data_IF_561057752338
#
_entry.id   IF_561057752338
#
_cell.length_a   1.000
_cell.length_b   1.000
_cell.length_c   1.000
_cell.angle_alpha   90.00
_cell.angle_beta   90.00
_cell.angle_gamma   90.00
#
_symmetry.space_group_name_H-M   'P 1'
#
loop_
_entity.id
_entity.type
_entity.pdbx_description
1 polymer ?
#
# COMPACT_ATOMS: atom_id res chain seq x y z
N UNK A 1 3.31 -17.44 15.74
CA UNK A 1 2.46 -18.93 15.25
C UNK A 1 3.32 -19.36 14.51
N UNK A 2 3.09 -21.27 14.65
CA UNK A 2 3.51 -22.34 14.04
C UNK A 2 3.23 -21.51 12.71
N UNK A 3 4.28 -22.38 11.40
CA UNK A 3 3.44 -21.66 10.16
C UNK A 3 2.55 -23.34 9.43
N UNK A 4 1.79 -22.55 8.92
CA UNK A 4 1.10 -23.32 8.12
C UNK A 4 1.50 -23.63 6.38
N UNK A 5 1.32 -24.50 5.93
CA UNK A 5 1.18 -24.88 4.44
C UNK A 5 0.44 -24.17 3.55
N UNK A 6 0.59 -23.71 3.06
CA UNK A 6 0.17 -22.51 1.91
C UNK A 6 -0.65 -23.51 1.21
N UNK A 7 -2.18 -22.91 1.21
CA UNK A 7 -2.95 -23.68 -0.01
C UNK A 7 -2.78 -23.56 -1.29
N UNK A 8 -2.56 -24.55 -2.02
CA UNK A 8 -2.22 -24.37 -3.39
C UNK A 8 -3.54 -24.44 -4.35
N UNK A 9 -3.57 -23.38 -4.91
CA UNK A 9 -5.46 -22.95 -5.77
C UNK A 9 -5.27 -23.83 -7.20
N UNK A 10 -6.27 -24.56 -7.22
CA UNK A 10 -6.81 -25.71 -8.41
C UNK A 10 -6.96 -24.46 -9.84
N UNK A 11 -7.06 -23.39 -9.89
CA UNK A 11 -6.93 -22.25 -10.87
C UNK A 11 -6.07 -21.51 -11.21
N UNK A 12 -4.99 -21.69 -9.76
CA UNK A 12 -4.00 -21.32 -10.02
C UNK A 12 -3.97 -19.80 -9.24
N UNK A 13 -5.09 -19.16 -9.11
CA UNK A 13 -5.37 -17.10 -8.87
C UNK A 13 -5.24 -17.41 -7.32
N UNK A 14 -4.74 -16.10 -7.48
CA UNK A 14 -4.29 -15.97 -5.48
C UNK A 14 -4.86 -14.60 -5.44
N UNK A 15 -5.66 -14.07 -4.46
CA UNK A 15 -5.46 -12.77 -3.65
C UNK A 15 -4.26 -12.91 -2.88
N UNK A 16 -2.94 -12.40 -3.13
CA UNK A 16 -1.89 -11.97 -2.58
C UNK A 16 -1.61 -10.45 -1.51
N UNK A 17 -1.10 -10.76 -0.42
CA UNK A 17 -1.04 -9.32 0.12
C UNK A 17 0.41 -9.27 0.96
N UNK A 18 1.10 -8.39 0.72
CA UNK A 18 2.80 -8.09 1.26
C UNK A 18 2.57 -6.52 2.25
N UNK A 19 3.34 -7.00 3.48
CA UNK A 19 2.84 -5.45 4.41
C UNK A 19 4.79 -5.62 5.04
N UNK A 20 4.52 -3.96 5.19
CA UNK A 20 5.90 -3.76 5.64
C UNK A 20 6.34 -4.41 7.03
N UNK A 21 7.43 -3.95 7.20
CA UNK A 21 8.06 -4.78 8.80
C UNK A 21 7.47 -3.63 9.91
N UNK A 22 6.97 -4.16 11.25
CA UNK A 22 6.24 -3.19 11.87
C UNK A 22 5.17 -2.60 11.62
N UNK A 23 4.79 -2.95 10.68
CA UNK A 23 3.68 -1.73 9.98
C UNK A 23 4.07 -0.69 9.20
N UNK A 24 5.36 -0.55 9.23
CA UNK A 24 5.78 0.25 9.03
C UNK A 24 5.69 0.98 7.65
N UNK A 25 5.53 2.11 6.75
CA UNK A 25 5.49 2.74 5.65
C UNK A 25 6.48 1.83 4.89
N UNK A 26 6.59 1.35 3.54
CA UNK A 26 7.19 0.95 2.95
C UNK A 26 7.30 1.25 1.23
N UNK A 27 5.93 2.65 1.13
CA UNK A 27 5.61 2.83 -0.12
C UNK A 27 5.76 4.12 0.54
N UNK A 28 6.84 5.04 0.82
CA UNK A 28 6.72 6.45 0.90
C UNK A 28 6.96 7.49 0.40
N UNK A 29 6.83 7.48 -1.02
CA UNK A 29 6.71 8.41 -2.00
C UNK A 29 6.55 7.80 -3.08
N UNK A 30 6.12 8.55 -4.27
CA UNK A 30 5.39 8.30 -5.89
C UNK A 30 6.33 7.31 -6.48
N UNK A 31 7.83 7.67 -6.49
CA UNK A 31 9.13 6.47 -6.77
C UNK A 31 9.11 5.28 -6.47
N UNK A 32 8.66 5.54 -5.19
CA UNK A 32 8.88 3.71 -4.58
C UNK A 32 7.72 2.67 -5.27
N UNK A 33 6.28 3.85 -5.21
CA UNK A 33 5.39 3.26 -6.37
C UNK A 33 5.28 3.08 -7.35
N UNK A 34 6.17 3.67 -8.19
CA UNK A 34 6.30 3.64 -9.55
C UNK A 34 7.59 2.50 -9.85
N UNK A 35 8.51 2.10 -8.92
CA UNK A 35 9.75 1.26 -8.48
C UNK A 35 8.75 0.04 -8.37
N UNK A 36 8.06 -0.34 -7.90
CA UNK A 36 7.20 -1.06 -7.48
C UNK A 36 6.92 -2.01 -8.80
N UNK A 37 5.64 -0.77 -9.29
CA UNK A 37 4.86 -1.30 -10.34
C UNK A 37 6.27 -1.92 -11.31
N UNK A 38 6.98 -0.94 -11.96
CA UNK A 38 8.25 -1.50 -12.91
C UNK A 38 8.88 -2.94 -12.11
N UNK A 39 9.11 -3.45 -11.10
CA UNK A 39 9.39 -5.02 -10.59
C UNK A 39 8.44 -5.60 -10.92
N UNK A 40 7.17 -5.46 -10.39
CA UNK A 40 6.37 -6.43 -10.98
C UNK A 40 6.40 -6.62 -12.32
N UNK A 41 5.94 -5.96 -13.26
CA UNK A 41 6.44 -5.69 -14.85
C UNK A 41 7.61 -6.68 -15.18
N UNK A 42 9.04 -6.07 -14.98
CA UNK A 42 9.58 -6.75 -15.03
C UNK A 42 9.86 -8.64 -14.71
N UNK A 43 9.15 -8.80 -13.54
CA UNK A 43 9.10 -10.57 -13.05
C UNK A 43 7.58 -10.55 -13.64
N UNK A 44 6.67 -10.21 -14.47
CA UNK A 44 5.98 -10.81 -14.64
C UNK A 44 6.63 -10.84 -16.34
N UNK A 45 7.60 -10.55 -17.17
CA UNK A 45 8.32 -10.97 -18.09
C UNK A 45 9.06 -12.12 -18.08
N UNK A 46 10.00 -12.36 -17.10
CA UNK A 46 11.08 -13.33 -16.26
C UNK A 46 10.17 -14.70 -15.88
N UNK A 47 9.09 -14.56 -15.47
CA UNK A 47 8.16 -15.23 -14.57
C UNK A 47 6.88 -16.16 -15.55
N UNK A 48 6.52 -14.84 -16.34
CA UNK A 48 5.18 -15.50 -17.10
C UNK A 48 3.55 -16.10 -16.40
N UNK A 49 3.57 -14.63 -15.51
CA UNK A 49 2.38 -14.84 -14.84
C UNK A 49 1.25 -13.85 -15.08
N UNK A 50 -0.06 -13.66 -14.61
CA UNK A 50 -0.87 -12.65 -15.31
C UNK A 50 -1.29 -12.27 -13.63
N UNK A 51 -1.25 -10.78 -13.95
CA UNK A 51 -1.86 -9.99 -13.21
C UNK A 51 -2.88 -9.28 -13.26
N UNK A 52 -4.05 -10.02 -12.31
CA UNK A 52 -6.00 -9.00 -12.89
C UNK A 52 -5.77 -7.44 -12.22
N UNK A 53 -5.42 -7.85 -10.68
CA UNK A 53 -5.46 -6.59 -10.19
C UNK A 53 -4.59 -6.32 -9.17
N UNK A 54 -4.25 -4.59 -8.30
CA UNK A 54 -3.47 -4.53 -8.02
C UNK A 54 -3.86 -2.97 -7.08
N UNK A 55 -3.19 -2.87 -5.72
CA UNK A 55 -3.24 -2.08 -5.29
C UNK A 55 -1.92 -1.41 -4.49
N UNK A 56 -1.50 -0.63 -4.20
CA UNK A 56 -0.36 -0.16 -3.56
C UNK A 56 -0.74 0.68 -2.45
N UNK A 57 -0.73 0.54 -1.01
CA UNK A 57 -1.01 1.25 -0.28
C UNK A 57 0.03 1.69 0.58
N UNK A 58 0.13 2.59 1.45
CA UNK A 58 1.07 3.19 1.79
C UNK A 58 2.44 2.13 2.68
N UNK A 59 1.34 1.28 3.49
CA UNK A 59 2.62 0.27 4.39
C UNK A 59 2.76 -1.18 3.72
N UNK A 60 1.27 -1.54 2.90
CA UNK A 60 0.78 -2.55 1.76
C UNK A 60 0.65 -2.76 0.75
N UNK A 61 0.69 -3.86 -0.11
CA UNK A 61 0.01 -3.64 -1.32
C UNK A 61 -0.62 -5.20 -1.30
N UNK A 62 -1.73 -4.88 -2.26
CA UNK A 62 -2.34 -6.54 -2.63
C UNK A 62 -2.09 -6.22 -4.01
N UNK A 63 -2.47 -7.65 -4.58
CA UNK A 63 -1.86 -8.37 -6.24
C UNK A 63 -3.42 -9.11 -5.68
N UNK A 64 -4.33 -9.64 -7.30
CA UNK A 64 -4.47 -10.54 -7.56
C UNK A 64 -3.95 -11.31 -8.93
N UNK A 65 -2.88 -12.46 -8.78
CA UNK A 65 -2.24 -13.26 -9.31
C UNK A 65 -2.42 -14.68 -9.82
N UNK A 66 -2.18 -14.70 -11.23
CA UNK A 66 -2.51 -15.93 -11.62
C UNK A 66 -1.02 -16.77 -12.08
N UNK A 67 -0.86 -17.58 -11.29
CA UNK A 67 0.47 -18.88 -12.05
C UNK A 67 0.23 -19.06 -13.01
N UNK A 68 1.15 -19.16 -14.43
CA UNK A 68 1.36 -20.37 -15.24
C UNK A 68 2.79 -21.06 -15.17
N UNK A 69 4.05 -20.78 -15.47
CA UNK A 69 4.74 -21.53 -15.37
C UNK A 69 5.46 -21.63 -13.77
N UNK A 70 6.01 -20.88 -13.46
CA UNK A 70 6.45 -20.68 -11.88
C UNK A 70 5.27 -20.39 -10.85
N UNK A 71 5.88 -20.88 -9.90
CA UNK A 71 5.01 -20.88 -8.55
C UNK A 71 4.47 -19.73 -7.61
N UNK A 72 3.70 -19.49 -6.88
CA UNK A 72 3.37 -18.24 -6.55
C UNK A 72 4.71 -17.56 -4.79
N UNK A 73 4.55 -18.52 -5.13
CA UNK A 73 6.17 -18.63 -3.96
C UNK A 73 7.14 -17.89 -5.03
N UNK A 74 8.11 -18.63 -5.96
CA UNK A 74 9.19 -18.08 -6.47
C UNK A 74 8.89 -16.43 -7.11
N UNK A 75 8.00 -16.26 -7.68
CA UNK A 75 7.15 -14.69 -8.09
C UNK A 75 7.46 -13.89 -7.13
N UNK A 76 6.55 -14.24 -5.78
CA UNK A 76 6.51 -13.27 -4.90
C UNK A 76 8.01 -12.79 -4.38
N UNK A 77 9.04 -14.04 -4.13
CA UNK A 77 10.26 -13.99 -3.95
C UNK A 77 11.41 -13.10 -4.67
N UNK A 78 10.66 -13.08 -6.22
CA UNK A 78 11.74 -12.37 -6.75
C UNK A 78 11.13 -10.94 -6.83
N UNK A 79 9.98 -10.71 -6.77
CA UNK A 79 9.11 -8.95 -6.51
C UNK A 79 9.50 -8.63 -5.17
N UNK A 80 9.41 -9.22 -4.13
CA UNK A 80 9.78 -8.94 -2.31
C UNK A 80 11.34 -8.77 -2.30
N UNK A 81 12.57 -9.53 -3.48
CA UNK A 81 14.01 -9.67 -2.87
C UNK A 81 13.84 -8.15 -3.87
N UNK A 82 13.29 -7.78 -4.90
CA UNK A 82 14.01 -6.62 -6.39
C UNK A 82 13.45 -5.54 -5.45
N UNK A 83 12.86 -5.20 -4.65
CA UNK A 83 12.02 -4.56 -3.56
C UNK A 83 13.13 -4.06 -2.78
N UNK A 84 12.95 -4.49 -1.98
CA UNK A 84 13.67 -4.80 -0.63
C UNK A 84 15.07 -4.19 -0.79
N UNK A 85 15.66 -4.67 -1.60
CA UNK A 85 17.41 -4.16 -2.39
C UNK A 85 16.94 -2.95 -2.74
N UNK A 86 16.40 -2.43 -3.17
CA UNK A 86 15.98 -0.98 -4.16
C UNK A 86 15.75 -0.11 -2.85
N UNK A 87 14.65 -0.09 -2.01
CA UNK A 87 14.23 0.36 -0.38
C UNK A 87 15.30 0.76 0.34
N UNK A 88 15.93 -0.66 0.89
CA UNK A 88 17.25 -0.37 1.65
C UNK A 88 18.42 0.66 1.01
N UNK A 89 18.60 0.16 -0.28
CA UNK A 89 19.80 1.00 -0.64
C UNK A 89 19.20 2.70 -1.14
N UNK A 90 17.72 2.79 -1.44
CA UNK A 90 17.13 4.33 -1.25
C UNK A 90 17.21 4.81 0.06
N UNK A 91 16.80 4.42 0.98
CA UNK A 91 16.59 4.87 2.11
C UNK A 91 17.65 4.68 3.35
N UNK A 92 18.89 3.99 2.65
CA UNK A 92 19.78 3.65 3.44
C UNK A 92 19.91 2.85 4.96
N UNK A 93 18.99 2.01 4.65
CA UNK A 93 18.42 0.89 5.83
C UNK A 93 18.83 -0.29 5.56
N UNK A 94 19.36 -1.12 6.62
CA UNK A 94 19.83 -2.43 7.01
C UNK A 94 18.21 -3.32 7.34
N UNK A 95 18.43 -4.67 6.75
CA UNK A 95 17.29 -5.34 7.44
C UNK A 95 16.10 -5.75 6.78
N UNK A 96 14.97 -5.90 7.38
CA UNK A 96 13.50 -6.72 6.89
C UNK A 96 12.71 -5.71 6.27
N UNK A 97 12.37 -5.44 5.17
CA UNK A 97 11.50 -4.76 4.76
C UNK A 97 9.87 -4.90 4.62
N UNK A 98 9.83 -6.00 4.09
CA UNK A 98 8.29 -6.80 4.23
C UNK A 98 8.38 -7.32 6.12
N UNK A 99 6.95 -7.72 6.62
CA UNK A 99 6.74 -8.26 8.09
C UNK A 99 7.18 -9.43 8.05
N UNK A 100 6.75 -10.00 7.32
CA UNK A 100 6.71 -12.08 7.04
C UNK A 100 6.59 -11.87 5.63
N UNK A 101 6.84 -13.27 4.96
CA UNK A 101 6.18 -13.77 3.39
C UNK A 101 5.12 -13.28 3.17
N UNK A 102 4.69 -13.04 2.05
CA UNK A 102 3.29 -12.37 1.14
C UNK A 102 2.50 -13.48 2.33
N UNK A 103 0.96 -12.96 2.72
CA UNK A 103 0.10 -13.92 2.55
C UNK A 103 -0.60 -13.98 1.71
N UNK A 104 -1.35 -15.04 1.51
CA UNK A 104 -1.80 -15.58 -0.04
C UNK A 104 -3.32 -16.04 0.53
N UNK A 105 -5.12 -16.05 -0.51
CA UNK A 105 -5.56 -16.88 -0.18
C UNK A 105 -5.78 -17.23 -1.66
N UNK A 106 -6.57 -18.93 -2.18
CA UNK A 106 -6.55 -19.20 -3.32
C UNK A 106 -8.01 -18.67 -3.54
N UNK A 107 -7.51 -18.48 -5.13
CA UNK A 107 -9.24 -17.53 -5.75
C UNK A 107 -9.78 -19.09 -6.79
N UNK A 108 -10.92 -20.13 -6.30
CA UNK A 108 -10.97 -21.01 -6.93
C UNK A 108 -12.72 -20.58 -7.83
N UNK A 109 -12.99 -19.63 -8.44
CA UNK A 109 -14.74 -19.16 -8.84
C UNK A 109 -13.99 -17.85 -9.27
N UNK A 110 -14.77 -17.63 -10.25
CA UNK A 110 -15.15 -16.38 -10.73
C UNK A 110 -15.89 -15.58 -10.19
N UNK A 111 -16.81 -15.72 -9.28
CA UNK A 111 -17.56 -15.00 -8.60
C UNK A 111 -16.42 -14.21 -7.45
N UNK A 112 -15.84 -14.92 -6.59
CA UNK A 112 -14.85 -14.61 -5.73
C UNK A 112 -13.57 -13.88 -6.09
N UNK A 113 -13.10 -14.41 -7.68
CA UNK A 113 -12.56 -13.37 -8.22
C UNK A 113 -12.92 -12.07 -8.30
N UNK A 114 -14.64 -11.83 -9.09
CA UNK A 114 -14.58 -10.78 -8.88
C UNK A 114 -14.83 -9.73 -7.49
N UNK A 115 -15.44 -10.81 -6.46
CA UNK A 115 -15.20 -10.01 -5.06
C UNK A 115 -13.99 -9.47 -4.93
N UNK A 116 -12.74 -10.17 -5.37
CA UNK A 116 -11.36 -9.87 -4.54
C UNK A 116 -11.04 -9.08 -5.24
N UNK A 117 -11.29 -9.06 -7.11
CA UNK A 117 -10.67 -7.44 -7.37
C UNK A 117 -11.58 -6.09 -6.90
N UNK A 118 -12.83 -6.40 -6.88
CA UNK A 118 -13.73 -5.50 -6.27
C UNK A 118 -13.13 -4.94 -4.92
N UNK A 119 -12.96 -5.96 -4.05
CA UNK A 119 -11.79 -5.52 -2.68
C UNK A 119 -10.78 -4.46 -2.84
N UNK A 120 -9.81 -5.17 -3.55
CA UNK A 120 -8.69 -4.55 -4.27
C UNK A 120 -8.45 -3.14 -4.54
N UNK A 121 -9.28 -3.00 -5.44
CA UNK A 121 -9.46 -1.69 -6.05
C UNK A 121 -10.51 -0.61 -4.65
N UNK A 122 -11.07 -1.18 -4.40
CA UNK A 122 -11.74 -0.40 -3.41
C UNK A 122 -10.97 -0.12 -1.90
N UNK A 123 -10.19 -1.03 -1.81
CA UNK A 123 -8.87 -0.93 -0.49
C UNK A 123 -9.49 0.52 -0.05
N UNK A 124 -8.69 1.40 -1.27
CA UNK A 124 -8.11 2.85 -0.62
C UNK A 124 -9.50 3.54 -0.11
N UNK A 125 -10.62 3.36 -0.51
CA UNK A 125 -12.01 4.17 -0.49
C UNK A 125 -12.17 3.32 1.46
N UNK A 126 -12.12 2.06 1.42
CA UNK A 126 -12.06 1.65 2.89
C UNK A 126 -11.48 2.21 3.66
N UNK A 127 -9.80 2.54 3.47
CA UNK A 127 -9.10 3.11 3.80
C UNK A 127 -9.38 4.68 4.07
N UNK A 128 -10.41 5.25 3.62
CA UNK A 128 -10.85 6.91 3.87
C UNK A 128 -9.72 7.64 2.92
N UNK A 129 -9.03 6.94 1.84
CA UNK A 129 -7.81 7.60 1.40
C UNK A 129 -8.88 8.78 0.05
N UNK A 130 -9.03 7.82 0.02
CA UNK A 130 -10.31 8.24 -1.39
C UNK A 130 -11.78 8.35 -1.09
N UNK A 131 -12.51 9.30 -2.28
CA UNK A 131 -13.80 8.95 -1.97
C UNK A 131 -14.38 8.00 -3.19
N UNK A 132 -13.89 7.59 -4.16
CA UNK A 132 -13.90 6.46 -5.22
C UNK A 132 -12.74 6.13 -5.50
N UNK A 133 -12.64 5.07 -6.09
CA UNK A 133 -11.01 3.62 -6.30
C UNK A 133 -11.01 4.85 -7.27
N UNK A 134 -11.62 5.37 -8.90
CA UNK A 134 -11.17 6.05 -9.69
C UNK A 134 -10.21 6.99 -9.42
N UNK A 135 -10.20 7.86 -8.75
CA UNK A 135 -9.00 8.45 -8.06
C UNK A 135 -8.04 8.42 -7.36
N UNK A 136 -7.62 6.97 -7.06
CA UNK A 136 -6.31 6.91 -6.43
C UNK A 136 -5.89 5.70 -7.64
N UNK A 137 -4.40 6.37 -7.77
CA UNK A 137 -4.06 6.04 -8.59
C UNK A 137 -2.57 5.12 -8.76
N UNK A 138 -2.53 4.34 -7.58
CA UNK A 138 -1.81 3.55 -7.36
C UNK A 138 -3.09 1.96 -7.13
N UNK A 139 -3.92 2.26 -7.88
CA UNK A 139 -4.61 1.01 -8.26
C UNK A 139 -4.47 0.64 -9.96
N UNK A 140 -4.67 -0.96 -10.32
CA UNK A 140 -5.46 -1.28 -11.57
C UNK A 140 -6.53 -0.64 -12.19
N UNK A 141 -7.80 -0.51 -11.38
CA UNK A 141 -9.05 0.33 -11.30
C UNK A 141 -9.26 0.62 -12.71
N UNK A 142 -8.08 1.92 -12.71
CA UNK A 142 -8.09 2.89 -14.30
C UNK A 142 -8.21 2.08 -15.38
N UNK A 143 -7.80 0.71 -15.57
CA UNK A 143 -7.69 -0.03 -16.68
C UNK A 143 -8.98 -0.60 -16.90
N UNK A 144 -9.61 -0.90 -15.73
CA UNK A 144 -10.62 -1.50 -16.06
C UNK A 144 -11.69 -0.56 -16.47
N UNK A 145 -11.59 0.61 -16.28
CA UNK A 145 -12.86 1.87 -16.96
C UNK A 145 -12.39 2.67 -17.82
N UNK A 146 -11.13 2.71 -18.20
CA UNK A 146 -11.04 3.44 -19.32
C UNK A 146 -10.32 2.39 -20.47
N UNK A 147 -10.02 2.69 -21.29
CA UNK A 147 -9.31 2.23 -22.52
C UNK A 147 -7.92 2.88 -22.95
N UNK A 148 -7.34 2.10 -22.11
CA UNK A 148 -5.91 2.53 -21.82
C UNK A 148 -4.96 1.19 -22.39
N UNK A 149 -4.30 1.11 -23.39
CA UNK A 149 -3.36 -0.27 -23.26
C UNK A 149 -2.41 -0.39 -21.89
N UNK A 150 -2.17 -1.37 -21.65
CA UNK A 150 -1.10 -1.03 -20.26
C UNK A 150 -1.22 -2.99 -20.80
N UNK A 151 0.52 -3.71 -20.07
CA UNK A 151 0.96 -4.61 -20.14
C UNK A 151 1.18 -5.07 -19.12
N UNK A 152 1.22 -4.41 -18.50
CA UNK A 152 1.20 -5.02 -16.63
C UNK A 152 -0.21 -5.89 -16.42
N UNK A 153 -1.36 -5.46 -16.66
CA UNK A 153 -2.46 -5.68 -15.80
C UNK A 153 -3.31 -6.48 -17.18
N UNK A 154 -3.83 -7.35 -16.64
CA UNK A 154 -4.87 -8.11 -17.97
C UNK A 154 -5.91 -8.11 -17.58
N UNK A 155 -6.90 -7.18 -18.11
CA UNK A 155 -8.29 -6.86 -17.97
C UNK A 155 -9.48 -7.82 -19.17
N UNK A 156 -8.71 -8.40 -20.00
CA UNK A 156 -9.85 -8.85 -20.86
C UNK A 156 -10.14 -10.12 -20.33
N UNK A 157 -9.93 -10.86 -19.56
CA UNK A 157 -10.47 -12.14 -19.18
C UNK A 157 -11.59 -11.60 -18.15
N UNK A 158 -11.39 -10.91 -17.10
CA UNK A 158 -12.16 -10.30 -16.02
C UNK A 158 -13.44 -9.33 -16.51
N UNK A 159 -13.08 -8.80 -17.73
CA UNK A 159 -13.95 -7.97 -18.04
C UNK A 159 -15.15 -8.78 -19.39
N UNK A 160 -14.81 -9.92 -19.34
CA UNK A 160 -15.12 -10.65 -20.51
C UNK A 160 -16.32 -11.66 -19.12
N UNK A 161 -16.09 -11.76 -18.06
CA UNK A 161 -17.04 -12.71 -16.98
C UNK A 161 -18.25 -11.67 -17.21
N UNK A 162 -18.43 -10.70 -17.66
CA UNK A 162 -19.81 -9.66 -17.62
C UNK A 162 -20.71 -9.51 -18.87
N UNK A 163 -19.72 -9.23 -19.65
CA UNK A 163 -20.35 -9.64 -21.30
C UNK A 163 -19.47 -9.67 -22.43
N UNK A 164 -19.87 -9.92 -23.58
CA UNK A 164 -18.91 -10.39 -24.43
C UNK A 164 -18.38 -8.88 -25.16
N UNK A 165 -19.39 -7.79 -24.65
CA UNK A 165 -18.83 -6.39 -25.42
C UNK A 165 -18.17 -5.72 -24.30
N UNK A 166 -17.02 -5.41 -24.97
CA UNK A 166 -15.79 -4.75 -24.06
C UNK A 166 -16.51 -3.28 -23.28
N UNK A 167 -17.27 -2.54 -24.11
CA UNK A 167 -17.59 -1.44 -23.45
C UNK A 167 -18.53 -1.58 -21.91
N UNK A 168 -19.75 -2.53 -22.63
CA UNK A 168 -20.71 -3.48 -22.10
C UNK A 168 -20.27 -3.48 -20.50
N UNK A 169 -19.30 -4.39 -20.66
CA UNK A 169 -18.39 -5.14 -19.68
C UNK A 169 -17.61 -4.34 -18.41
N UNK A 170 -17.06 -2.72 -19.23
CA UNK A 170 -16.62 -1.95 -18.39
C UNK A 170 -17.66 -1.04 -17.27
N UNK A 171 -19.14 -1.16 -18.19
CA UNK A 171 -20.36 -0.08 -17.85
C UNK A 171 -20.43 -1.03 -16.60
N UNK A 172 -20.78 -2.43 -16.46
CA UNK A 172 -21.54 -2.92 -15.55
C UNK A 172 -19.93 -3.45 -14.41
N UNK A 173 -18.86 -3.72 -14.92
CA UNK A 173 -18.04 -3.47 -14.07
C UNK A 173 -17.89 -2.40 -13.00
N UNK A 174 -17.96 -0.83 -13.52
CA UNK A 174 -18.58 -0.01 -12.44
C UNK A 174 -19.08 0.29 -11.49
N UNK A 175 -20.60 -0.09 -12.33
CA UNK A 175 -21.35 -0.46 -11.51
C UNK A 175 -21.40 -1.50 -10.28
N UNK A 176 -21.27 -2.52 -11.05
CA UNK A 176 -20.67 -3.27 -9.90
C UNK A 176 -19.81 -3.02 -8.65
N UNK A 177 -18.65 -2.75 -9.30
CA UNK A 177 -17.80 -1.72 -7.90
C UNK A 177 -18.12 -0.48 -7.33
N UNK A 178 -19.21 0.14 -7.40
CA UNK A 178 -19.40 0.96 -7.04
C UNK A 178 -20.34 0.41 -5.62
N UNK A 179 -21.15 -0.82 -6.10
CA UNK A 179 -22.03 -1.29 -5.31
C UNK A 179 -21.46 -1.89 -3.43
N UNK A 180 -22.17 -1.17 -2.71
CA UNK A 180 -21.92 -1.68 -1.24
C UNK A 180 -21.75 -2.71 -0.77
N UNK A 181 -21.25 -3.16 -0.17
CA UNK A 181 -20.21 -4.22 0.23
C UNK A 181 -19.41 -4.94 1.54
N UNK A 182 -19.77 -5.66 2.64
CA UNK A 182 -18.81 -5.86 3.55
C UNK A 182 -17.95 -6.92 2.79
N UNK A 183 -17.38 -7.25 1.83
CA UNK A 183 -16.14 -7.74 1.44
C UNK A 183 -15.29 -7.96 2.40
N UNK A 184 -14.88 -9.18 3.26
CA UNK A 184 -14.07 -8.95 4.29
C UNK A 184 -13.25 -10.35 3.67
N UNK A 185 -11.64 -9.88 2.65
CA UNK A 185 -11.01 -11.00 2.51
C UNK A 185 -9.75 -11.06 3.23
N UNK A 186 -8.33 -11.24 2.87
CA UNK A 186 -7.40 -10.79 3.32
C UNK A 186 -7.09 -9.47 3.70
N UNK A 187 -7.58 -9.56 5.31
CA UNK A 187 -7.91 -8.46 6.08
C UNK A 187 -7.35 -8.92 6.78
N UNK A 188 -6.01 -8.25 7.10
CA UNK A 188 -5.48 -7.73 8.53
C UNK A 188 -6.21 -6.97 9.08
N UNK A 189 -6.84 -7.08 9.60
CA UNK A 189 -7.66 -5.93 10.78
C UNK A 189 -6.97 -4.34 10.34
N UNK A 190 -8.36 -3.39 9.77
CA UNK A 190 -8.21 -2.42 9.16
C UNK A 190 -8.60 -1.58 10.88
N UNK A 191 -7.70 -1.74 11.61
CA UNK A 191 -7.01 -0.17 12.01
C UNK A 191 -6.21 0.63 11.19
N UNK A 192 -6.39 1.06 10.06
CA UNK A 192 -5.53 2.05 9.29
C UNK A 192 -6.86 2.87 10.49
N UNK A 193 -5.67 3.11 12.26
CA UNK A 193 -6.28 4.66 12.39
C UNK A 193 -6.50 5.90 11.42
N UNK A 194 -7.44 6.46 11.06
CA UNK A 194 -7.45 7.37 10.54
C UNK A 194 -6.36 7.93 11.14
N UNK A 195 -4.96 8.94 10.24
CA UNK A 195 -4.07 9.55 10.92
C UNK A 195 -4.19 11.02 11.36
N UNK A 196 -4.40 10.98 12.53
CA UNK A 196 -4.81 11.87 13.47
C UNK A 196 -4.69 13.56 12.90
N UNK A 197 -3.50 13.68 12.18
CA UNK A 197 -3.00 14.63 11.52
C UNK A 197 -3.64 14.44 9.78
N UNK A 198 -4.36 15.31 9.32
CA UNK A 198 -4.73 14.43 8.03
C UNK A 198 -3.76 15.42 7.06
N UNK A 199 -3.56 16.67 6.98
CA UNK A 199 -3.01 17.67 6.44
C UNK A 199 -1.86 18.25 7.20
N UNK A 200 -0.87 19.55 6.65
CA UNK A 200 0.44 20.35 6.74
C UNK A 200 0.04 21.58 8.18
N UNK A 201 -2.05 21.37 8.10
CA UNK A 201 -2.24 22.50 8.91
C UNK A 201 -3.09 22.42 9.99
N UNK A 202 -3.43 20.70 10.26
CA UNK A 202 -3.96 20.13 11.26
C UNK A 202 -2.50 19.75 12.20
N UNK A 203 -1.30 19.34 11.47
CA UNK A 203 -0.12 19.18 12.13
C UNK A 203 0.50 20.29 12.66
N UNK A 204 0.27 21.93 11.86
CA UNK A 204 0.63 23.47 12.59
C UNK A 204 -0.22 23.31 13.89
N UNK A 205 -1.47 23.36 13.99
CA UNK A 205 -2.29 23.22 15.14
C UNK A 205 -2.12 22.27 16.43
N UNK A 206 -1.69 20.91 16.05
CA UNK A 206 -1.44 19.83 16.92
C UNK A 206 0.28 20.41 17.59
N UNK A 207 1.25 21.05 16.43
CA UNK A 207 2.43 21.14 17.33
C UNK A 207 1.94 22.65 18.30
N UNK A 208 1.44 23.35 17.73
CA UNK A 208 1.17 24.60 18.79
C UNK A 208 0.48 24.33 20.10
N UNK A 209 -0.27 23.38 19.64
CA UNK A 209 -1.43 23.03 21.38
C UNK A 209 -0.11 22.13 22.26
N UNK A 210 0.69 21.04 21.27
CA UNK A 210 1.62 20.34 22.10
C UNK A 210 2.55 21.41 23.16
N UNK A 211 3.15 22.10 22.68
CA UNK A 211 4.11 23.34 22.71
C UNK A 211 3.50 23.68 24.13
N UNK A 212 2.49 24.24 24.01
CA UNK A 212 1.76 25.21 24.94
C UNK A 212 1.24 24.54 26.15
N UNK A 213 0.89 22.45 26.14
CA UNK A 213 0.47 21.93 27.26
C UNK A 213 2.01 21.52 27.67
N UNK A 214 2.78 21.66 27.33
CA UNK A 214 4.19 21.64 27.72
C UNK A 214 5.23 22.61 28.00
N UNK A 215 4.56 23.87 27.91
CA UNK A 215 5.42 24.95 28.45
C UNK A 215 6.47 25.21 27.92
N UNK A 216 6.66 25.07 26.89
CA UNK A 216 7.44 24.96 25.12
C UNK A 216 7.39 25.99 24.54
N UNK A 217 8.21 26.54 23.89
CA UNK A 217 8.39 27.31 22.94
C UNK A 217 9.28 26.36 21.64
N UNK A 218 8.82 26.87 20.17
CA UNK A 218 9.58 26.10 19.14
C UNK A 218 11.08 25.93 19.42
N UNK A 219 12.05 26.99 19.54
CA UNK A 219 13.08 27.58 19.56
C UNK A 219 13.66 26.04 20.90
N UNK A 220 13.04 26.10 21.84
CA UNK A 220 12.87 24.81 23.17
C UNK A 220 13.48 23.80 22.38
N UNK A 221 13.15 22.97 21.45
CA UNK A 221 13.06 21.94 21.17
C UNK A 221 14.36 21.27 20.68
N UNK A 222 15.42 22.55 20.52
CA UNK A 222 16.66 22.73 20.01
C UNK A 222 17.45 22.29 21.19
N UNK A 223 16.88 22.51 22.46
CA UNK A 223 17.92 22.49 23.74
C UNK A 223 18.02 21.29 24.08
N UNK A 224 19.10 20.62 24.56
CA UNK A 224 19.37 19.18 25.20
C UNK A 224 18.37 18.81 26.25
N UNK A 225 18.16 19.95 26.86
CA UNK A 225 17.10 19.43 28.28
C UNK A 225 15.47 18.46 27.85
N UNK A 226 15.51 19.29 26.33
CA UNK A 226 13.92 18.74 25.96
C UNK A 226 14.48 17.64 25.17
N UNK A 227 15.13 16.77 25.04
CA UNK A 227 15.29 16.16 24.00
C UNK A 227 14.14 14.55 23.69
N UNK A 228 14.27 14.46 25.28
CA UNK A 228 12.75 13.74 25.35
C UNK A 228 11.76 14.03 24.87
N UNK A 229 11.11 15.61 25.19
CA UNK A 229 9.92 15.94 24.34
C UNK A 229 9.58 16.06 23.03
N UNK A 230 10.98 16.45 22.39
CA UNK A 230 10.94 16.81 21.04
C UNK A 230 11.26 15.71 20.50
N UNK A 231 11.65 14.40 20.76
CA UNK A 231 11.60 13.17 20.28
C UNK A 231 10.47 12.68 20.17
N UNK A 232 9.63 12.69 21.45
CA UNK A 232 8.19 12.58 21.70
C UNK A 232 7.53 12.95 20.30
N UNK A 233 7.57 14.06 20.27
CA UNK A 233 6.41 14.87 19.55
C UNK A 233 6.79 14.36 17.97
N UNK A 234 8.15 14.20 17.24
CA UNK A 234 8.61 13.34 16.32
C UNK A 234 7.87 12.49 15.80
N UNK A 235 7.87 11.31 17.06
CA UNK A 235 7.56 10.52 16.38
C UNK A 235 6.05 9.95 16.29
N UNK A 236 5.78 10.70 16.95
CA UNK A 236 4.28 11.19 17.22
C UNK A 236 3.96 11.62 15.39
N UNK A 237 4.53 12.76 15.46
CA UNK A 237 4.36 13.31 14.06
C UNK A 237 4.45 12.17 12.86
N UNK A 238 5.37 11.43 12.89
CA UNK A 238 5.81 10.54 12.23
C UNK A 238 4.84 9.20 11.89
N UNK A 239 4.02 8.88 12.77
CA UNK A 239 3.13 8.09 13.18
C UNK A 239 2.20 8.35 12.95
N UNK A 240 1.46 9.40 13.10
CA UNK A 240 0.26 10.21 12.97
C UNK A 240 0.31 10.99 11.86
N UNK A 241 0.80 11.29 10.93
CA UNK A 241 0.24 12.17 9.89
C UNK A 241 0.89 11.60 8.85
N UNK A 242 1.10 12.15 7.62
CA UNK A 242 1.33 11.80 6.19
C UNK A 242 2.67 12.39 5.67
N UNK A 243 3.20 13.24 6.85
CA UNK A 243 4.49 13.88 6.56
C UNK A 243 5.31 13.59 6.38
N UNK A 244 6.39 13.98 4.74
CA UNK A 244 7.74 13.40 5.35
C UNK A 244 8.64 14.23 6.20
N UNK A 245 9.80 13.27 6.62
CA UNK A 245 10.81 13.82 7.53
C UNK A 245 11.58 15.14 7.31
N UNK A 246 11.19 15.72 6.13
CA UNK A 246 12.04 17.36 5.38
C UNK A 246 10.22 17.99 5.95
N UNK A 247 9.34 17.99 5.38
CA UNK A 247 7.99 19.14 6.54
C UNK A 247 8.26 19.00 7.92
N UNK A 248 8.83 17.70 8.29
CA UNK A 248 8.73 17.34 10.48
C UNK A 248 9.52 18.23 10.58
N UNK A 249 10.95 18.48 9.95
CA UNK A 249 11.87 19.25 10.46
C UNK A 249 11.76 20.77 10.21
N UNK A 250 10.43 21.24 9.11
CA UNK A 250 11.12 22.08 8.38
C UNK A 250 9.70 23.05 9.69
N UNK A 251 8.49 21.91 9.87
CA UNK A 251 7.75 22.69 11.01
C UNK A 251 8.17 22.56 12.15
N UNK A 252 9.03 21.65 12.90
CA UNK A 252 9.52 21.70 14.26
C UNK A 252 10.91 22.81 14.17
N UNK A 253 11.29 23.40 13.23
CA UNK A 253 12.69 23.97 12.50
C UNK A 253 13.72 22.97 14.03
N UNK A 254 13.96 21.91 13.43
CA UNK A 254 15.19 20.90 13.94
C UNK A 254 15.61 20.52 12.38
N UNK A 255 17.31 19.87 12.92
CA UNK A 255 17.54 19.07 11.76
C UNK A 255 17.04 18.17 11.47
N UNK A 256 17.40 17.48 10.27
CA UNK A 256 16.79 16.11 9.55
C UNK A 256 16.90 14.91 9.98
N UNK A 257 18.56 15.03 10.30
CA UNK A 257 18.96 13.72 10.88
C UNK A 257 18.46 13.69 12.17
N UNK A 258 18.12 15.11 12.94
CA UNK A 258 17.04 14.20 14.44
C UNK A 258 15.45 13.99 14.42
N UNK A 259 15.64 14.69 13.14
CA UNK A 259 13.70 13.94 12.62
C UNK A 259 14.09 12.56 12.53
N UNK A 260 14.78 12.03 11.38
CA UNK A 260 15.21 10.29 11.10
C UNK A 260 15.55 9.93 12.15
N UNK A 261 15.96 10.11 13.11
CA UNK A 261 16.83 9.19 14.06
C UNK A 261 16.06 9.48 15.62
N UNK A 262 15.26 10.40 15.82
CA UNK A 262 14.41 10.19 16.99
C UNK A 262 13.66 8.85 17.46
N UNK A 263 13.81 8.69 18.94
CA UNK A 263 13.95 7.14 19.24
C UNK A 263 13.57 7.65 20.62
#
# INVERSE_FOLDING_TARGET
MPRFKREISETGIYHVMTRGNAKNNIFIDREDKEKYLSILQEKKQESNYVLYAYCIMTNHSHLIIRELNESLSDIMKKVNISYAIYFNKKYERVGHVFQDRYVSEPIEDDNYLLTAIRYVHNNPVKAKITKNAQAYPWSSYGYYVKDIKNNLVDTEFVLSLFSSDIDRSRNIFQEFSIKENDDRLIDIDYEEKPLAIKDYHEAKIYIIDYLKDNGLKLEDLRKREYIAKRNELILYLRQNSGLSIRKISELLNVGRNMVANAK
#
